data_IF_085296830300
#
_entry.id   IF_085296830300
#
_cell.length_a   1.000
_cell.length_b   1.000
_cell.length_c   1.000
_cell.angle_alpha   90.00
_cell.angle_beta   90.00
_cell.angle_gamma   90.00
#
_symmetry.space_group_name_H-M   'P 1'
#
loop_
_entity.id
_entity.type
_entity.pdbx_description
1 polymer ?
#
# COMPACT_ATOMS: atom_id res chain seq x y z
N UNK A 1 -1.31 -13.09 9.81
CA UNK A 1 -0.99 -11.25 10.68
C UNK A 1 -0.31 -10.35 10.72
N UNK A 2 0.46 -10.99 11.41
CA UNK A 2 1.93 -10.57 12.05
C UNK A 2 2.68 -10.25 11.06
N UNK A 3 3.07 -10.92 9.89
CA UNK A 3 3.88 -11.42 8.43
C UNK A 3 3.15 -9.91 7.96
N UNK A 4 2.00 -9.82 7.75
CA UNK A 4 1.19 -8.70 7.01
C UNK A 4 2.31 -7.20 7.45
N UNK A 5 1.37 -6.85 9.16
CA UNK A 5 1.71 -5.73 9.58
C UNK A 5 3.31 -5.15 9.46
N UNK A 6 4.10 -6.45 9.50
CA UNK A 6 5.74 -5.80 9.53
C UNK A 6 5.88 -5.71 7.81
N UNK A 7 5.27 -6.33 7.17
CA UNK A 7 5.43 -6.03 5.77
C UNK A 7 4.84 -4.37 5.26
N UNK A 8 3.77 -4.22 5.68
CA UNK A 8 3.41 -2.52 6.03
C UNK A 8 3.86 -1.61 6.91
N UNK A 9 4.87 -1.82 7.88
CA UNK A 9 5.63 -1.23 8.59
C UNK A 9 6.66 -0.87 7.75
N UNK A 10 7.43 -1.75 6.85
CA UNK A 10 8.76 -2.01 5.92
C UNK A 10 7.69 -0.68 4.68
N UNK A 11 6.48 -1.02 4.17
CA UNK A 11 5.91 0.04 2.99
C UNK A 11 5.72 1.29 3.74
N UNK A 12 5.24 1.66 5.04
CA UNK A 12 5.45 2.63 5.36
C UNK A 12 6.67 3.53 5.57
N UNK A 13 7.72 3.10 5.68
CA UNK A 13 8.51 3.33 5.39
C UNK A 13 9.60 3.73 4.32
N UNK A 14 9.08 3.07 3.49
CA UNK A 14 9.60 3.58 1.88
C UNK A 14 8.94 4.60 1.56
N UNK A 15 7.29 4.68 1.83
CA UNK A 15 6.69 5.71 1.56
C UNK A 15 7.12 7.41 2.24
N UNK A 16 7.54 7.16 3.18
CA UNK A 16 8.03 7.89 3.85
C UNK A 16 9.51 8.51 3.10
N UNK A 17 10.11 7.57 3.02
CA UNK A 17 11.61 7.56 2.12
C UNK A 17 11.06 8.31 0.68
N UNK A 18 9.89 8.65 0.52
CA UNK A 18 9.38 9.25 -1.07
C UNK A 18 9.53 8.12 -2.04
N UNK A 19 9.84 6.84 -1.81
CA UNK A 19 9.93 5.74 -2.78
C UNK A 19 8.60 5.10 -2.87
N UNK A 20 7.59 5.73 -3.78
CA UNK A 20 6.17 4.73 -3.75
C UNK A 20 6.24 4.05 -4.41
N UNK A 21 6.84 3.69 -5.06
CA UNK A 21 7.00 2.53 -6.07
C UNK A 21 7.51 0.89 -4.90
N UNK A 22 8.30 1.08 -4.06
CA UNK A 22 8.22 0.28 -3.14
C UNK A 22 8.04 -0.38 -2.07
N UNK A 23 6.77 1.11 -1.76
CA UNK A 23 5.80 1.01 -1.22
C UNK A 23 4.60 0.45 -1.31
N UNK A 24 4.40 0.66 -2.72
CA UNK A 24 3.06 0.33 -3.48
C UNK A 24 3.26 -1.61 -3.59
N UNK A 25 4.51 -1.97 -4.22
CA UNK A 25 4.97 -3.46 -3.77
C UNK A 25 4.79 -4.09 -2.43
N UNK A 26 5.32 -3.56 -1.51
CA UNK A 26 4.96 -3.65 0.35
C UNK A 26 3.63 -4.04 0.36
N UNK A 27 2.49 -2.51 -0.39
CA UNK A 27 1.81 -2.98 0.21
C UNK A 27 0.99 -3.89 -0.20
N UNK A 28 1.12 -4.40 -1.56
CA UNK A 28 0.54 -5.22 -2.28
C UNK A 28 0.95 -6.62 -1.95
N UNK A 29 2.29 -6.66 -1.09
CA UNK A 29 2.38 -8.27 -0.42
C UNK A 29 2.05 -8.01 0.55
N UNK A 30 1.91 -7.15 1.56
CA UNK A 30 0.68 -6.64 2.64
C UNK A 30 -0.76 -7.71 2.39
N UNK A 31 -1.35 -6.98 1.58
CA UNK A 31 -3.10 -7.37 0.87
C UNK A 31 -2.73 -8.84 0.61
N UNK A 32 -2.10 -9.64 -0.16
CA UNK A 32 -1.50 -10.66 -1.12
C UNK A 32 -1.51 -11.72 0.32
N UNK A 33 -1.36 -11.06 1.88
CA UNK A 33 -1.19 -11.84 3.05
C UNK A 33 -2.33 -11.87 3.88
N UNK A 34 -3.03 -10.77 3.95
CA UNK A 34 -4.30 -10.77 4.35
C UNK A 34 -5.15 -9.34 3.77
N UNK A 35 -6.00 -9.96 3.06
CA UNK A 35 -6.65 -9.09 1.97
C UNK A 35 -8.05 -8.38 2.97
N UNK A 36 -8.19 -8.37 3.97
CA UNK A 36 -9.43 -8.06 4.50
C UNK A 36 -9.19 -6.67 5.87
N UNK A 37 -7.79 -6.66 5.56
CA UNK A 37 -7.45 -5.29 6.13
C UNK A 37 -7.77 -4.14 5.22
N UNK A 38 -8.79 -2.52 5.09
CA UNK A 38 -8.84 -1.87 4.60
C UNK A 38 -7.83 -0.82 4.72
N UNK A 39 -6.85 -0.85 5.71
CA UNK A 39 -5.79 0.59 5.65
C UNK A 39 -4.84 0.06 4.54
N UNK A 40 -4.20 -1.52 4.19
CA UNK A 40 -3.40 -1.55 3.14
C UNK A 40 -3.54 -0.99 2.01
N UNK A 41 -5.02 -1.11 1.58
CA UNK A 41 -5.21 -0.79 0.24
C UNK A 41 -5.51 0.83 0.25
N UNK A 42 -6.23 1.68 1.23
CA UNK A 42 -6.18 3.28 1.43
C UNK A 42 -4.87 3.38 2.00
N UNK A 43 -3.43 2.68 2.30
CA UNK A 43 -2.20 3.21 2.20
C UNK A 43 -1.66 3.02 0.77
N UNK A 44 -1.87 1.96 -0.44
CA UNK A 44 -1.25 2.16 -1.20
C UNK A 44 -2.32 2.79 -2.47
N UNK A 45 -3.24 3.16 -2.23
CA UNK A 45 -3.54 3.91 -2.89
C UNK A 45 -3.33 5.90 -2.57
N UNK A 46 -2.90 5.68 -1.85
CA UNK A 46 -2.06 6.91 -1.35
C UNK A 46 -1.00 6.88 -1.80
N UNK A 47 -0.18 6.36 -1.97
CA UNK A 47 0.84 5.44 -2.84
C UNK A 47 1.46 5.75 -4.08
N UNK A 48 0.13 5.45 -4.80
CA UNK A 48 -0.16 5.50 -6.21
C UNK A 48 -0.70 7.29 -6.29
N UNK A 49 -1.49 8.04 -5.56
CA UNK A 49 -2.02 9.36 -5.62
C UNK A 49 -0.27 10.42 -5.31
N UNK A 50 0.57 10.06 -4.66
CA UNK A 50 1.87 10.48 -4.57
C UNK A 50 2.54 10.54 -6.16
N UNK A 51 2.96 9.27 -7.10
CA UNK A 51 2.82 9.05 -8.39
C UNK A 51 1.98 9.17 -9.48
N UNK A 52 0.75 10.14 -9.03
CA UNK A 52 0.12 10.53 -10.15
C UNK A 52 -0.72 9.48 -10.47
N UNK A 53 -0.73 8.09 -10.17
CA UNK A 53 -1.19 7.00 -10.63
C UNK A 53 -2.72 7.15 -10.19
N UNK A 54 -3.83 7.93 -10.13
CA UNK A 54 -4.85 8.13 -9.89
C UNK A 54 -5.75 7.14 -10.33
N UNK A 55 -5.86 6.41 -11.42
CA UNK A 55 -6.84 5.25 -11.70
C UNK A 55 -6.31 4.42 -10.68
N UNK A 56 -5.10 4.00 -10.67
CA UNK A 56 -5.01 2.47 -9.46
C UNK A 56 -5.28 3.08 -8.04
N UNK A 57 -5.21 4.57 -7.94
CA UNK A 57 -5.63 4.78 -6.50
C UNK A 57 -6.77 4.43 -6.20
N UNK A 58 -7.94 4.91 -7.34
CA UNK A 58 -9.51 4.89 -6.98
C UNK A 58 -9.99 3.09 -7.34
N UNK A 59 -9.20 2.34 -8.08
CA UNK A 59 -9.33 1.14 -8.10
C UNK A 59 -9.41 0.86 -6.62
N UNK A 60 -8.09 1.43 -5.56
CA UNK A 60 -7.91 0.74 -4.58
C UNK A 60 -9.14 1.61 -3.44
N UNK A 61 -9.90 2.47 -4.08
CA UNK A 61 -11.13 3.34 -2.84
C UNK A 61 -12.42 2.62 -2.50
N UNK A 62 -12.66 1.82 -3.61
CA UNK A 62 -13.59 0.43 -4.38
C UNK A 62 -13.15 -1.07 -3.63
N UNK A 63 -12.41 -1.09 -2.42
CA UNK A 63 -12.04 -2.59 -1.90
C UNK A 63 -11.74 -2.14 -0.55
#
# INVERSE_FOLDING_TARGET
KEKAEKVKAEANTFFKNKNYDKAIEKYTEAIKLNPFVPVYYSNRAFAYIKEESFGYALADANK
#
